data_IF_609183430243
#
_entry.id   IF_609183430243
#
_cell.length_a   1.000
_cell.length_b   1.000
_cell.length_c   1.000
_cell.angle_alpha   90.00
_cell.angle_beta   90.00
_cell.angle_gamma   90.00
#
_symmetry.space_group_name_H-M   'P 1'
#
loop_
_entity.id
_entity.type
_entity.pdbx_description
1 polymer ?
#
# COMPACT_ATOMS: atom_id res chain seq x y z
N UNK A 1 19.92 27.22 10.70
CA UNK A 1 18.92 26.29 9.71
C UNK A 1 19.50 26.04 8.60
N UNK A 2 20.01 25.10 8.34
CA UNK A 2 20.21 24.20 6.95
C UNK A 2 19.42 23.98 6.12
N UNK A 3 18.94 24.88 5.35
CA UNK A 3 18.61 24.58 4.46
C UNK A 3 18.88 23.24 3.48
N UNK A 4 18.82 22.16 3.44
CA UNK A 4 19.05 21.39 2.49
C UNK A 4 18.61 20.92 1.28
N UNK A 5 19.23 21.33 0.34
CA UNK A 5 18.81 21.97 -1.04
C UNK A 5 18.85 20.28 -2.02
N UNK A 6 19.29 19.31 -1.25
CA UNK A 6 19.05 18.02 -2.32
C UNK A 6 17.91 17.54 -2.58
N UNK A 7 17.51 18.10 -3.43
CA UNK A 7 16.19 16.98 -4.04
C UNK A 7 16.61 16.11 -4.18
N UNK A 8 17.11 15.01 -3.33
CA UNK A 8 16.88 13.11 -3.51
C UNK A 8 15.63 12.51 -3.97
N UNK A 9 14.77 13.29 -4.82
CA UNK A 9 14.05 12.58 -5.31
C UNK A 9 14.11 11.99 -6.60
N UNK A 10 15.26 12.10 -7.62
CA UNK A 10 15.55 11.81 -9.01
C UNK A 10 15.46 10.24 -9.16
N UNK A 11 14.52 9.37 -9.73
CA UNK A 11 14.17 8.47 -9.58
C UNK A 11 13.70 7.48 -8.72
N UNK A 12 12.82 8.37 -7.95
CA UNK A 12 11.86 7.78 -7.14
C UNK A 12 9.97 8.07 -7.24
N UNK A 13 9.32 7.02 -7.55
CA UNK A 13 8.05 6.96 -7.99
C UNK A 13 7.30 8.69 -7.04
N UNK A 14 6.79 8.91 -7.57
CA UNK A 14 6.07 9.51 -7.21
C UNK A 14 5.10 9.03 -5.70
N UNK A 15 4.65 8.11 -5.82
CA UNK A 15 4.35 7.21 -5.26
C UNK A 15 4.57 6.91 -3.72
N UNK A 16 6.11 6.89 -3.92
CA UNK A 16 7.10 6.61 -2.63
C UNK A 16 6.65 7.63 -1.40
N UNK A 17 6.40 9.05 -2.38
CA UNK A 17 6.49 10.40 -1.50
C UNK A 17 5.21 10.41 -1.00
N UNK A 18 4.55 9.53 -1.35
CA UNK A 18 3.30 9.26 -0.81
C UNK A 18 3.22 8.26 0.40
N UNK A 19 3.72 7.37 -0.05
CA UNK A 19 3.56 6.32 1.29
C UNK A 19 4.98 7.22 2.77
N UNK A 20 5.81 7.63 1.93
CA UNK A 20 6.34 8.81 2.84
C UNK A 20 5.84 9.12 3.95
N UNK A 21 5.25 10.11 3.55
CA UNK A 21 3.39 10.94 4.18
C UNK A 21 2.67 9.92 5.19
N UNK A 22 2.44 8.99 5.00
CA UNK A 22 1.75 8.16 5.67
C UNK A 22 2.83 7.29 7.03
N UNK A 23 4.02 7.29 6.63
CA UNK A 23 5.01 6.71 7.46
C UNK A 23 5.59 7.94 9.05
N UNK A 24 5.20 9.20 8.01
CA UNK A 24 4.45 9.74 9.39
C UNK A 24 3.62 9.99 10.14
N UNK A 25 2.48 9.11 10.16
CA UNK A 25 0.99 8.65 11.07
C UNK A 25 1.56 7.62 11.87
N UNK A 26 0.92 7.47 12.86
CA UNK A 26 1.24 6.74 14.25
C UNK A 26 0.76 5.54 13.23
N UNK A 27 0.79 4.86 12.66
CA UNK A 27 -0.22 3.73 11.96
C UNK A 27 0.20 2.18 12.57
N UNK A 28 1.37 2.01 13.35
CA UNK A 28 1.64 0.95 14.52
C UNK A 28 0.58 1.11 16.00
N UNK A 29 0.54 2.77 16.04
CA UNK A 29 -0.37 2.59 17.35
C UNK A 29 -1.69 2.53 16.61
N UNK A 30 -2.28 2.89 15.72
CA UNK A 30 -3.37 2.57 15.09
C UNK A 30 -4.07 0.60 15.35
N UNK A 31 -2.81 0.40 14.55
CA UNK A 31 -2.89 -1.31 14.59
C UNK A 31 -3.14 -2.09 15.73
N UNK A 32 -2.04 -1.85 16.55
CA UNK A 32 -2.16 -2.12 17.92
C UNK A 32 -3.26 -1.64 18.57
N UNK A 33 -4.02 -0.57 18.69
CA UNK A 33 -5.40 -0.09 19.33
C UNK A 33 -6.39 -0.99 18.69
N UNK A 34 -6.87 -1.46 17.28
CA UNK A 34 -7.63 -1.90 16.44
C UNK A 34 -7.50 -3.21 16.52
N UNK A 35 -6.26 -3.97 16.80
CA UNK A 35 -5.95 -5.33 16.57
C UNK A 35 -6.08 -5.96 15.10
N UNK A 36 -5.59 -4.90 14.12
CA UNK A 36 -6.49 -5.04 12.87
C UNK A 36 -5.73 -6.02 12.11
N UNK A 37 -4.09 -6.47 12.66
CA UNK A 37 -3.73 -7.49 11.96
C UNK A 37 -3.57 -8.83 12.32
N UNK A 38 -4.58 -9.15 13.36
CA UNK A 38 -4.53 -10.19 14.12
C UNK A 38 -4.97 -11.42 13.64
N UNK A 39 -5.45 -11.03 12.48
CA UNK A 39 -6.04 -12.40 11.59
C UNK A 39 -5.24 -12.44 10.14
N UNK A 40 -4.61 -11.64 10.06
CA UNK A 40 -4.24 -11.39 8.61
C UNK A 40 -2.48 -12.15 8.85
N UNK A 41 -2.34 -12.96 8.48
CA UNK A 41 -0.64 -13.12 8.29
C UNK A 41 0.03 -12.63 7.09
N UNK A 42 -0.40 -12.52 5.54
CA UNK A 42 -0.19 -12.02 4.29
C UNK A 42 -0.56 -10.70 3.69
N UNK A 43 -1.52 -10.46 4.06
CA UNK A 43 -2.23 -9.56 4.00
C UNK A 43 -2.43 -8.32 4.99
N UNK A 44 -1.49 -7.83 5.81
CA UNK A 44 -1.53 -6.96 6.77
C UNK A 44 -2.53 -5.27 6.41
N UNK A 45 -2.37 -4.71 7.68
CA UNK A 45 -2.53 -3.09 7.18
C UNK A 45 -2.18 -2.39 6.71
N UNK A 46 -0.78 -2.19 6.82
CA UNK A 46 0.09 -1.94 5.51
C UNK A 46 0.26 -2.01 4.48
N UNK A 47 -0.20 -3.01 4.12
CA UNK A 47 -0.22 -3.73 2.56
C UNK A 47 -1.29 -3.20 1.95
N UNK A 48 -2.36 -4.03 3.27
CA UNK A 48 -3.72 -3.38 2.39
C UNK A 48 -3.91 -1.70 2.39
N UNK A 49 -3.29 -0.56 3.01
CA UNK A 49 -3.41 0.29 2.81
C UNK A 49 -2.73 0.94 1.57
N UNK A 50 -2.21 0.60 1.43
CA UNK A 50 -0.68 1.19 0.35
C UNK A 50 -1.31 0.08 -1.48
N UNK A 51 -2.16 -1.03 -1.01
CA UNK A 51 -2.83 -1.87 -2.48
C UNK A 51 -3.68 -0.66 -2.76
N UNK A 52 -4.88 0.11 -1.75
CA UNK A 52 -5.90 0.82 -1.88
C UNK A 52 -5.41 1.88 -2.66
N UNK A 53 -4.48 2.49 -2.04
CA UNK A 53 -4.40 3.71 -2.45
C UNK A 53 -3.48 3.95 -3.93
N UNK A 54 -2.88 2.58 -4.11
CA UNK A 54 -2.78 2.74 -5.68
C UNK A 54 -3.69 2.20 -6.61
N UNK A 55 -4.77 1.37 -6.29
CA UNK A 55 -6.20 1.29 -6.90
C UNK A 55 -6.18 2.94 -6.83
N UNK A 56 -7.23 3.48 -6.14
CA UNK A 56 -7.43 5.11 -6.37
C UNK A 56 -6.83 5.60 -7.12
N UNK A 57 -5.54 6.04 -6.60
CA UNK A 57 -4.46 7.51 -7.50
C UNK A 57 -3.79 6.82 -8.72
N UNK A 58 -4.03 5.54 -9.11
CA UNK A 58 -3.82 4.82 -10.59
C UNK A 58 -5.18 5.03 -11.30
N UNK A 59 -6.05 4.97 -10.70
CA UNK A 59 -7.69 4.69 -11.48
C UNK A 59 -7.98 3.36 -11.67
N UNK A 60 -7.33 2.40 -11.37
CA UNK A 60 -8.11 0.91 -11.16
C UNK A 60 -9.05 0.83 -10.58
N UNK A 61 -10.14 -0.01 -11.62
CA UNK A 61 -11.63 -0.32 -11.42
C UNK A 61 -12.03 -1.99 -10.48
N UNK A 62 -10.74 -2.26 -10.36
CA UNK A 62 -10.54 -4.02 -10.51
C UNK A 62 -9.49 -4.49 -9.80
N UNK A 63 -9.37 -5.24 -8.89
CA UNK A 63 -8.71 -6.24 -7.81
C UNK A 63 -7.60 -6.39 -9.10
N UNK A 64 -7.89 -6.94 -10.05
CA UNK A 64 -6.78 -7.45 -11.14
C UNK A 64 -5.72 -6.08 -11.32
N UNK A 65 -6.32 -5.22 -12.23
CA UNK A 65 -5.83 -4.22 -12.00
C UNK A 65 -4.73 -3.66 -11.07
N UNK A 66 -5.58 -3.58 -10.15
CA UNK A 66 -4.56 -3.27 -8.67
C UNK A 66 -3.26 -3.98 -8.82
N UNK A 67 -3.68 -5.95 -8.23
CA UNK A 67 -2.76 -6.22 -8.48
C UNK A 67 -1.83 -6.08 -9.62
N UNK A 68 -1.79 -6.19 -10.86
CA UNK A 68 -0.86 -6.52 -11.82
C UNK A 68 -0.72 -5.12 -12.16
N UNK A 69 -0.86 -4.18 -11.77
CA UNK A 69 -0.31 -2.47 -11.90
C UNK A 69 0.98 -2.91 -10.36
N UNK A 70 0.70 -3.15 -9.81
CA UNK A 70 1.50 -3.27 -8.71
C UNK A 70 2.68 -4.38 -8.80
N UNK A 71 2.47 -5.72 -9.39
CA UNK A 71 3.02 -6.27 -10.02
C UNK A 71 4.07 -5.99 -10.70
N UNK A 72 3.53 -5.32 -11.87
CA UNK A 72 4.65 -4.12 -12.83
C UNK A 72 5.36 -3.46 -12.41
N UNK A 73 5.19 -2.65 -11.19
CA UNK A 73 6.11 -1.72 -10.40
C UNK A 73 7.58 -2.86 -10.29
N UNK A 74 7.60 -4.27 -10.04
CA UNK A 74 8.89 -4.95 -9.90
C UNK A 74 9.37 -4.60 -8.86
N UNK A 75 10.93 -4.62 -9.52
CA UNK A 75 12.32 -4.12 -8.15
C UNK A 75 11.92 -2.89 -7.32
N UNK A 76 10.80 -1.82 -8.08
CA UNK A 76 10.18 -0.90 -6.94
C UNK A 76 9.16 -0.92 -5.87
N UNK A 77 8.77 -2.16 -5.69
CA UNK A 77 7.95 -2.82 -4.84
C UNK A 77 8.50 -2.24 -3.22
N UNK A 78 9.79 -2.34 -3.43
CA UNK A 78 10.74 -2.49 -2.10
C UNK A 78 10.75 -0.55 -0.96
N UNK A 79 10.87 0.17 -2.31
CA UNK A 79 10.25 1.55 -2.32
C UNK A 79 8.92 1.90 -1.44
N UNK A 80 7.95 0.91 -1.78
CA UNK A 80 6.55 1.37 -0.80
C UNK A 80 6.68 0.51 0.10
N UNK A 81 7.55 0.22 0.58
CA UNK A 81 8.18 -1.36 1.84
C UNK A 81 6.60 -2.06 1.60
N UNK A 82 7.08 -2.92 0.27
CA UNK A 82 6.45 -4.12 0.03
C UNK A 82 7.33 -5.42 -0.33
N UNK A 83 7.25 -6.45 0.16
CA UNK A 83 8.27 -7.34 0.05
C UNK A 83 7.89 -7.60 -1.53
N UNK A 84 6.67 -8.06 -1.92
CA UNK A 84 6.03 -8.74 -2.85
C UNK A 84 4.15 -8.29 -3.40
N UNK A 85 3.80 -8.18 -4.30
CA UNK A 85 3.01 -7.30 -4.61
C UNK A 85 1.76 -8.82 -4.24
N UNK A 86 0.57 -7.95 -3.59
CA UNK A 86 -0.31 -9.08 -3.13
C UNK A 86 -1.34 -9.74 -4.58
N UNK A 87 -1.54 -10.99 -4.42
CA UNK A 87 -2.36 -11.90 -5.12
C UNK A 87 -3.70 -11.31 -4.37
N UNK A 88 -4.02 -11.40 -5.99
CA UNK A 88 -5.47 -10.97 -6.45
C UNK A 88 -6.58 -11.94 -4.90
N UNK A 89 -6.57 -13.00 -5.28
CA UNK A 89 -7.05 -13.86 -4.27
C UNK A 89 -6.75 -13.73 -2.72
N UNK A 90 -6.02 -12.97 -2.32
CA UNK A 90 -5.42 -12.75 -1.02
C UNK A 90 -5.78 -11.29 -0.71
N UNK A 91 -5.41 -10.33 -1.62
CA UNK A 91 -6.29 -9.01 -1.26
C UNK A 91 -7.59 -9.36 -1.55
N UNK A 92 -8.75 -10.22 -2.47
CA UNK A 92 -9.85 -10.12 -2.16
C UNK A 92 -10.60 -10.76 -0.70
N UNK A 93 -9.78 -11.71 -0.08
CA UNK A 93 -9.82 -12.35 0.99
C UNK A 93 -10.06 -11.57 1.98
N UNK A 94 -8.75 -10.21 2.05
CA UNK A 94 -8.51 -9.38 2.72
C UNK A 94 -10.04 -8.28 2.52
N UNK A 95 -10.60 -7.57 1.90
CA UNK A 95 -11.44 -6.99 1.56
C UNK A 95 -12.40 -7.76 2.11
N UNK A 96 -12.53 -8.61 1.75
CA UNK A 96 -14.21 -9.23 2.36
C UNK A 96 -14.52 -9.39 3.93
N UNK A 97 -13.25 -9.23 4.67
CA UNK A 97 -13.26 -9.24 5.83
C UNK A 97 -12.81 -7.87 6.78
N UNK A 98 -12.84 -6.75 6.00
CA UNK A 98 -12.48 -5.42 5.93
C UNK A 98 -13.60 -4.63 5.77
N UNK A 99 -14.54 -4.43 5.83
CA UNK A 99 -15.74 -3.51 5.49
C UNK A 99 -14.93 -2.12 4.89
N UNK A 100 -14.21 -1.79 3.69
CA UNK A 100 -13.98 -0.68 2.82
C UNK A 100 -13.88 -0.78 1.59
N UNK A 101 -14.27 -0.60 0.51
CA UNK A 101 -14.32 0.02 -0.59
C UNK A 101 -14.21 -1.10 -1.45
N UNK A 102 -14.99 -1.22 -2.19
CA UNK A 102 -15.63 -2.36 -2.83
C UNK A 102 -15.02 -2.37 -4.30
N UNK A 103 -13.83 -2.89 -4.48
CA UNK A 103 -13.28 -2.88 -5.50
C UNK A 103 -13.98 -4.45 -6.18
N UNK A 104 -14.74 -4.33 -7.47
CA UNK A 104 -14.42 -5.92 -7.89
C UNK A 104 -13.38 -6.49 -7.70
N UNK A 105 -13.62 -8.12 -7.29
CA UNK A 105 -12.82 -9.13 -7.35
C UNK A 105 -13.57 -10.41 -8.44
#
# INVERSE_FOLDING_TARGET
>A
MSKNTEIKFVGQPIFKQLVNLINAVNLQGLIRKHNSDHYYKAFKTKTHLITMLFGILSRCDSMTEICEGLRALGGKLNHLGLEKAPAKSTACDGLRKREVLRYTC
#
